data_IF_034047914276
#
_entry.id   IF_034047914276
#
_cell.length_a   1.000
_cell.length_b   1.000
_cell.length_c   1.000
_cell.angle_alpha   90.00
_cell.angle_beta   90.00
_cell.angle_gamma   90.00
#
_symmetry.space_group_name_H-M   'P 1'
#
loop_
_entity.id
_entity.type
_entity.pdbx_description
1 polymer ?
#
# COMPACT_ATOMS: atom_id res chain seq x y z
N UNK A 1 20.76 23.91 7.15
CA UNK A 1 21.47 22.17 7.23
C UNK A 1 20.73 22.14 8.16
N UNK A 2 19.77 20.42 8.29
CA UNK A 2 19.43 20.02 9.46
C UNK A 2 20.32 19.34 10.09
N UNK A 3 20.77 20.26 11.59
CA UNK A 3 21.32 19.78 12.47
C UNK A 3 21.03 18.51 13.21
N UNK A 4 21.24 17.67 13.84
CA UNK A 4 20.96 16.35 14.79
C UNK A 4 19.88 16.86 16.13
N UNK A 5 20.29 18.27 16.65
CA UNK A 5 19.41 18.76 17.61
C UNK A 5 17.71 19.11 16.70
N UNK A 6 17.99 19.21 15.37
CA UNK A 6 16.78 19.86 14.60
C UNK A 6 15.93 18.34 14.34
N UNK A 7 16.25 17.51 14.00
CA UNK A 7 16.14 16.27 13.45
C UNK A 7 15.28 15.48 14.98
N UNK A 8 16.08 15.72 16.48
CA UNK A 8 15.53 15.41 17.24
C UNK A 8 14.44 15.88 17.60
N UNK A 9 13.96 17.46 17.59
CA UNK A 9 12.80 17.99 17.56
C UNK A 9 11.89 17.78 16.50
N UNK A 10 12.44 17.05 15.47
CA UNK A 10 10.98 16.86 14.59
C UNK A 10 10.22 15.95 14.79
N UNK A 11 11.14 14.87 14.87
CA UNK A 11 10.62 13.46 15.58
C UNK A 11 9.97 13.44 17.04
N UNK A 12 10.53 14.44 17.72
CA UNK A 12 9.70 14.70 18.96
C UNK A 12 8.02 15.42 18.94
N UNK A 13 8.42 16.33 17.75
CA UNK A 13 7.36 17.02 17.59
C UNK A 13 6.24 16.05 16.37
N UNK A 14 6.57 14.65 16.15
CA UNK A 14 5.90 13.70 15.63
C UNK A 14 5.86 13.71 13.90
N UNK A 15 6.58 14.50 13.78
CA UNK A 15 6.59 14.71 12.39
C UNK A 15 7.93 13.45 11.50
N UNK A 16 7.41 12.33 10.97
CA UNK A 16 7.91 10.78 10.48
C UNK A 16 8.90 11.23 9.05
N UNK A 17 8.71 13.01 8.48
CA UNK A 17 9.38 12.58 7.32
C UNK A 17 9.30 14.32 6.70
N UNK A 18 10.82 14.95 6.25
CA UNK A 18 10.56 16.21 5.98
C UNK A 18 10.76 15.57 4.03
N UNK A 19 10.15 16.85 3.32
CA UNK A 19 11.16 16.60 2.11
C UNK A 19 12.13 17.62 1.72
N UNK A 20 13.12 17.51 1.45
CA UNK A 20 14.60 17.95 1.17
C UNK A 20 14.36 18.42 -0.46
N UNK A 21 14.67 19.52 -0.77
CA UNK A 21 14.92 20.24 -2.04
C UNK A 21 16.57 20.12 -2.13
N UNK A 22 17.14 19.44 -3.08
CA UNK A 22 18.03 18.91 -3.30
C UNK A 22 18.38 19.76 -4.89
N UNK A 23 19.69 20.59 -4.70
CA UNK A 23 19.73 21.25 -6.01
C UNK A 23 20.41 20.56 -7.40
N UNK A 24 20.36 19.25 -7.19
CA UNK A 24 20.54 18.30 -8.20
C UNK A 24 19.46 17.70 -8.89
N UNK A 25 18.76 17.90 -8.02
CA UNK A 25 16.86 17.57 -8.57
C UNK A 25 16.15 18.66 -8.51
N UNK A 26 16.58 19.90 -8.63
CA UNK A 26 15.54 20.99 -8.74
C UNK A 26 14.42 20.55 -9.84
N UNK A 27 14.96 19.91 -11.04
CA UNK A 27 14.48 20.10 -12.64
C UNK A 27 13.34 19.03 -12.12
N UNK A 28 13.32 18.02 -11.52
CA UNK A 28 12.72 16.70 -10.95
C UNK A 28 11.48 17.84 -9.78
N UNK A 29 10.25 17.32 -11.10
CA UNK A 29 8.73 17.56 -10.48
C UNK A 29 8.65 17.06 -9.36
N UNK A 30 7.95 17.25 -8.18
CA UNK A 30 7.56 16.03 -7.71
C UNK A 30 6.61 15.24 -7.90
N UNK A 31 7.33 14.25 -7.85
CA UNK A 31 6.21 12.84 -8.60
C UNK A 31 5.48 12.39 -7.62
N UNK A 32 4.94 12.46 -6.71
CA UNK A 32 4.21 12.11 -5.83
C UNK A 32 2.85 11.44 -6.55
N UNK A 33 2.52 9.85 -6.58
CA UNK A 33 1.41 8.90 -7.29
C UNK A 33 0.19 10.38 -6.47
N UNK A 34 -0.23 10.50 -5.55
CA UNK A 34 -0.94 11.65 -5.51
C UNK A 34 -0.56 12.71 -5.05
N UNK A 35 -1.12 13.95 -5.51
CA UNK A 35 -1.41 15.26 -4.83
C UNK A 35 -1.03 15.46 -3.63
N UNK A 36 -0.32 16.02 -2.50
CA UNK A 36 -0.18 16.41 -1.49
C UNK A 36 -0.84 17.01 -1.04
N UNK A 37 -2.03 17.62 -0.95
CA UNK A 37 -3.45 18.04 -0.64
C UNK A 37 -4.10 16.67 -0.37
N UNK A 38 -4.50 15.57 -1.31
CA UNK A 38 -5.51 14.66 -1.53
C UNK A 38 -4.93 13.45 -0.71
N UNK A 39 -3.61 13.40 -0.95
CA UNK A 39 -2.51 12.52 0.23
C UNK A 39 -2.97 12.79 1.91
N UNK A 40 -2.83 14.23 2.08
CA UNK A 40 -3.47 14.55 3.37
C UNK A 40 -4.92 14.77 3.93
N UNK A 41 -5.76 14.32 2.42
CA UNK A 41 -6.90 14.01 2.74
C UNK A 41 -7.23 12.88 3.16
N UNK A 42 -6.56 11.83 2.69
CA UNK A 42 -7.15 10.54 2.54
C UNK A 42 -6.50 9.54 4.35
N UNK A 43 -5.27 10.34 4.18
CA UNK A 43 -4.95 9.80 5.66
C UNK A 43 -5.84 10.58 6.88
N UNK A 44 -6.10 11.41 6.47
CA UNK A 44 -7.44 12.55 7.42
C UNK A 44 -8.41 11.13 7.80
N UNK A 45 -9.20 10.94 6.69
CA UNK A 45 -10.36 10.57 6.38
C UNK A 45 -10.44 8.71 7.29
N UNK A 46 -9.13 8.35 6.73
CA UNK A 46 -9.01 6.96 7.20
C UNK A 46 -8.18 7.00 8.79
N UNK A 47 -7.50 7.86 8.96
CA UNK A 47 -7.02 7.89 10.64
C UNK A 47 -8.78 8.17 11.85
N UNK A 48 -9.41 8.61 11.17
CA UNK A 48 -10.62 9.07 11.77
C UNK A 48 -11.40 7.82 11.87
N UNK A 49 -11.51 6.86 10.88
CA UNK A 49 -12.39 5.96 10.78
C UNK A 49 -11.12 4.85 11.35
N UNK A 50 -10.18 4.78 11.49
CA UNK A 50 -9.46 3.96 12.41
C UNK A 50 -9.10 4.46 13.57
N UNK A 51 -8.61 5.57 14.04
CA UNK A 51 -9.03 5.73 15.62
C UNK A 51 -10.63 5.48 16.52
N UNK A 52 -11.62 5.87 15.34
CA UNK A 52 -13.07 5.28 15.89
C UNK A 52 -13.48 4.06 16.28
N UNK A 53 -14.34 4.08 17.55
CA UNK A 53 -14.69 3.35 17.97
C UNK A 53 -15.59 2.07 17.32
N UNK A 54 -14.63 0.68 17.27
CA UNK A 54 -15.81 -0.42 16.56
C UNK A 54 -16.90 -0.30 16.69
N UNK A 55 -17.10 -0.52 18.34
CA UNK A 55 -18.47 -0.41 18.94
C UNK A 55 -19.54 0.47 17.96
N UNK A 56 -19.01 1.72 17.61
CA UNK A 56 -19.81 2.39 16.91
C UNK A 56 -20.30 2.40 15.33
N UNK A 57 -19.01 1.89 14.95
CA UNK A 57 -19.28 0.73 13.27
C UNK A 57 -20.23 -0.32 13.53
N UNK A 58 -20.30 -0.78 14.70
CA UNK A 58 -21.62 -2.19 14.60
C UNK A 58 -22.65 -1.54 14.71
N UNK A 59 -22.93 -0.96 15.91
CA UNK A 59 -24.12 -0.74 16.57
C UNK A 59 -24.65 0.25 15.40
N UNK A 60 -24.44 1.65 14.36
CA UNK A 60 -24.88 2.44 13.93
C UNK A 60 -24.39 2.28 12.49
N UNK A 61 -26.03 1.80 12.15
CA UNK A 61 -25.83 2.16 10.32
C UNK A 61 -25.23 4.00 9.76
N UNK A 62 -26.26 4.21 10.69
CA UNK A 62 -26.07 5.80 10.46
C UNK A 62 -24.09 6.33 10.23
N UNK A 63 -23.58 6.17 11.52
CA UNK A 63 -22.46 6.57 11.58
C UNK A 63 -21.35 5.48 10.61
N UNK A 64 -21.43 4.86 10.63
CA UNK A 64 -20.61 3.33 10.06
C UNK A 64 -21.04 3.90 8.01
N UNK A 65 -21.84 4.09 7.59
CA UNK A 65 -22.15 5.19 6.73
C UNK A 65 -21.63 6.41 5.74
N UNK A 66 -21.37 7.02 7.22
CA UNK A 66 -21.18 8.31 7.09
C UNK A 66 -19.73 8.06 6.86
N UNK A 67 -18.90 7.47 7.60
CA UNK A 67 -17.75 6.98 7.79
C UNK A 67 -17.23 6.70 6.29
N UNK A 68 -18.03 5.50 5.24
CA UNK A 68 -17.83 4.75 4.48
C UNK A 68 -18.02 5.84 3.06
N UNK A 69 -19.40 6.62 3.08
CA UNK A 69 -19.22 7.58 2.07
C UNK A 69 -17.89 8.46 1.97
N UNK A 70 -17.54 8.78 3.28
CA UNK A 70 -16.38 9.69 3.23
C UNK A 70 -15.22 9.39 2.67
N UNK A 71 -14.98 7.94 2.76
CA UNK A 71 -13.70 6.87 2.10
C UNK A 71 -14.25 6.45 0.65
N UNK A 72 -15.49 6.63 -0.28
CA UNK A 72 -15.61 6.94 -1.29
C UNK A 72 -15.68 8.00 -2.25
N UNK A 73 -15.96 8.84 -1.75
CA UNK A 73 -15.38 10.10 -2.08
C UNK A 73 -13.98 10.35 -2.08
N UNK A 74 -13.52 10.13 -1.30
CA UNK A 74 -11.69 9.99 -1.62
C UNK A 74 -11.29 9.31 -2.63
N UNK A 75 -11.74 7.74 -2.08
CA UNK A 75 -11.37 6.57 -3.37
C UNK A 75 -11.59 7.42 -5.10
N UNK A 76 -13.04 7.83 -5.63
CA UNK A 76 -12.94 8.22 -6.35
C UNK A 76 -12.54 9.40 -6.57
N UNK A 77 -11.47 10.04 -5.78
CA UNK A 77 -11.04 11.45 -6.49
C UNK A 77 -9.58 10.71 -6.50
N UNK A 78 -8.86 9.51 -6.17
CA UNK A 78 -7.94 8.75 -5.64
C UNK A 78 -7.60 8.14 -7.21
N UNK A 79 -9.04 7.51 -7.33
CA UNK A 79 -8.99 6.71 -8.72
C UNK A 79 -8.74 7.48 -10.32
N UNK A 80 -9.32 8.46 -10.15
CA UNK A 80 -9.48 9.59 -10.69
C UNK A 80 -7.77 10.07 -11.66
N UNK A 81 -7.08 10.70 -10.22
CA UNK A 81 -5.86 10.98 -10.37
C UNK A 81 -5.27 10.25 -10.85
N UNK A 82 -5.45 8.67 -10.44
CA UNK A 82 -4.26 7.62 -11.06
C UNK A 82 -4.37 7.17 -12.14
N UNK A 83 -6.07 7.04 -12.92
CA UNK A 83 -5.99 6.57 -13.91
C UNK A 83 -5.72 8.00 -14.56
N UNK A 84 -6.19 9.23 -15.04
CA UNK A 84 -4.99 10.22 -15.63
C UNK A 84 -3.78 10.05 -15.86
N UNK A 85 -2.90 9.10 -14.87
CA UNK A 85 -1.65 9.14 -15.08
C UNK A 85 -1.00 8.01 -15.62
N UNK A 86 -2.04 7.24 -16.26
CA UNK A 86 -1.32 5.71 -16.08
C UNK A 86 -0.91 5.26 -17.53
N UNK A 87 -0.15 6.26 -17.96
CA UNK A 87 1.01 6.39 -19.41
C UNK A 87 1.98 6.51 -18.71
N UNK A 88 2.35 6.83 -17.80
CA UNK A 88 3.95 7.04 -16.69
C UNK A 88 4.49 6.68 -15.50
N UNK A 89 3.42 5.75 -14.61
CA UNK A 89 2.67 5.12 -13.59
C UNK A 89 4.41 4.88 -12.73
N UNK A 90 5.04 4.44 -13.69
CA UNK A 90 6.38 3.82 -13.38
C UNK A 90 7.44 4.99 -12.87
N UNK A 91 6.97 6.30 -12.74
CA UNK A 91 7.96 7.58 -12.22
C UNK A 91 6.72 8.66 -11.27
N UNK A 92 5.96 7.90 -11.02
CA UNK A 92 5.50 8.37 -9.96
C UNK A 92 5.54 7.67 -8.47
N UNK A 93 6.24 8.44 -7.42
CA UNK A 93 6.70 7.86 -6.13
C UNK A 93 5.24 7.42 -5.30
N UNK A 94 5.44 6.52 -4.40
CA UNK A 94 4.33 6.31 -3.04
C UNK A 94 5.01 6.83 -2.40
N UNK A 95 4.65 7.25 -1.34
CA UNK A 95 4.73 7.71 -0.02
C UNK A 95 4.90 7.26 1.18
N UNK A 96 5.99 7.07 1.29
CA UNK A 96 6.26 5.80 3.05
C UNK A 96 6.46 6.64 3.95
N UNK A 97 5.32 7.12 4.97
CA UNK A 97 5.31 8.07 5.84
C UNK A 97 4.77 7.51 7.11
N UNK A 98 5.76 6.97 8.00
CA UNK A 98 6.22 6.06 9.09
C UNK A 98 5.54 4.77 8.90
N UNK A 99 5.30 4.14 10.37
CA UNK A 99 4.58 2.60 10.57
C UNK A 99 3.17 2.89 11.03
N UNK A 100 2.31 2.90 10.31
CA UNK A 100 0.91 3.53 10.91
C UNK A 100 -0.17 2.38 10.03
N UNK A 101 -1.16 1.73 10.93
CA UNK A 101 -2.38 1.06 10.25
C UNK A 101 -2.87 1.74 8.49
N UNK A 102 -3.14 2.98 8.67
CA UNK A 102 -3.66 4.09 7.93
C UNK A 102 -2.65 4.16 6.64
N UNK A 103 -1.29 4.77 7.09
CA UNK A 103 -0.53 4.42 5.96
C UNK A 103 0.15 3.46 5.16
N UNK A 104 -0.51 2.26 5.84
CA UNK A 104 -0.39 0.90 5.27
C UNK A 104 -1.43 0.58 4.03
N UNK A 105 -2.83 0.77 4.61
CA UNK A 105 -3.89 0.84 4.10
C UNK A 105 -3.78 2.02 3.02
N UNK A 106 -3.46 3.04 3.21
CA UNK A 106 -3.41 3.80 1.79
C UNK A 106 -2.35 3.40 0.84
N UNK A 107 -1.37 3.05 1.49
CA UNK A 107 -0.46 2.48 0.07
C UNK A 107 -1.21 1.35 -0.90
N UNK A 108 -1.05 0.26 -0.13
CA UNK A 108 -1.52 -0.81 -0.04
C UNK A 108 -2.85 -1.00 -1.27
N UNK A 109 -3.50 0.05 -1.03
CA UNK A 109 -4.97 0.84 -2.04
C UNK A 109 -4.16 1.60 -3.20
N UNK A 110 -3.42 2.30 -3.08
CA UNK A 110 -2.50 2.92 -4.32
C UNK A 110 -2.10 1.97 -4.93
N UNK A 111 -1.13 1.30 -4.77
CA UNK A 111 -0.25 -0.31 -5.51
C UNK A 111 -1.65 -1.04 -5.90
N UNK A 112 -2.85 -1.18 -5.58
CA UNK A 112 -3.84 -2.14 -6.20
C UNK A 112 -4.13 -1.19 -7.07
N UNK A 113 -4.96 0.38 -7.48
CA UNK A 113 -5.24 1.06 -8.08
C UNK A 113 -4.23 0.89 -9.35
N UNK A 114 -2.34 0.55 -9.39
CA UNK A 114 -1.56 0.54 -10.28
C UNK A 114 -1.84 -0.46 -10.95
N UNK A 115 -1.84 -1.84 -9.89
CA UNK A 115 -2.44 -2.82 -10.92
C UNK A 115 -3.53 -2.81 -11.72
N UNK A 116 -5.18 -2.51 -11.04
CA UNK A 116 -6.36 -2.39 -11.77
C UNK A 116 -5.65 -1.67 -13.04
N UNK A 117 -5.29 -0.49 -13.21
CA UNK A 117 -5.37 0.28 -14.12
C UNK A 117 -4.17 -0.27 -15.27
N UNK A 118 -3.15 -0.80 -14.64
CA UNK A 118 -2.27 -1.29 -15.65
C UNK A 118 -3.03 -2.60 -16.18
N UNK A 119 -4.06 -3.53 -15.58
CA UNK A 119 -4.87 -4.52 -15.78
C UNK A 119 -6.22 -3.99 -17.03
N UNK A 120 -6.48 -2.56 -17.33
CA UNK A 120 -7.18 -1.89 -17.64
C UNK A 120 -8.66 -2.34 -17.36
N UNK A 121 -8.58 -2.56 -15.86
CA UNK A 121 -10.16 -2.32 -15.30
C UNK A 121 -10.92 -1.23 -15.74
N UNK A 122 -12.44 -1.12 -15.65
CA UNK A 122 -13.19 -0.24 -15.89
C UNK A 122 -13.10 0.47 -14.62
N UNK A 123 -13.15 1.83 -14.60
CA UNK A 123 -13.15 3.10 -13.53
C UNK A 123 -14.34 3.06 -12.25
N UNK A 124 -15.34 1.59 -12.54
CA UNK A 124 -16.28 1.37 -11.36
C UNK A 124 -15.57 -0.02 -10.94
N UNK A 125 -14.77 -0.57 -11.44
CA UNK A 125 -14.19 -2.02 -10.94
C UNK A 125 -12.72 -1.64 -10.40
N UNK A 126 -12.36 -0.57 -10.79
CA UNK A 126 -10.86 0.12 -9.76
C UNK A 126 -11.42 0.92 -8.41
N UNK A 127 -12.62 1.31 -8.60
CA UNK A 127 -13.06 2.15 -7.74
C UNK A 127 -13.64 1.27 -6.41
N UNK A 128 -14.05 0.05 -6.51
CA UNK A 128 -14.32 -1.13 -5.87
C UNK A 128 -13.50 -1.83 -5.28
N UNK A 129 -12.00 -1.98 -6.06
CA UNK A 129 -11.15 -2.58 -5.73
C UNK A 129 -10.26 -1.87 -4.77
N UNK A 130 -10.37 -0.94 -4.82
CA UNK A 130 -9.39 0.65 -4.21
C UNK A 130 -10.24 1.02 -2.33
N UNK A 131 -11.83 0.66 -2.64
CA UNK A 131 -12.70 0.71 -1.50
C UNK A 131 -12.16 -0.44 -0.51
N UNK A 132 -12.22 -1.64 -1.12
CA UNK A 132 -11.94 -2.90 -0.53
C UNK A 132 -10.27 -3.31 -0.08
N UNK A 133 -9.53 -2.54 -0.96
CA UNK A 133 -8.01 -2.58 -0.47
C UNK A 133 -7.88 -1.77 0.46
N UNK A 134 -8.17 -0.59 0.61
CA UNK A 134 -7.95 0.90 1.47
C UNK A 134 -8.86 0.41 2.91
N UNK A 135 -10.15 -0.73 2.90
CA UNK A 135 -10.35 -0.82 3.91
C UNK A 135 -9.88 -2.69 4.73
N UNK A 136 -9.16 -3.32 3.85
CA UNK A 136 -8.67 -4.58 4.35
C UNK A 136 -8.38 -5.11 5.15
N UNK A 137 -7.64 -3.96 5.70
CA UNK A 137 -7.12 -4.00 8.00
C UNK A 137 -8.28 -3.65 8.40
N UNK A 138 -9.44 -3.26 8.27
CA UNK A 138 -10.48 -2.24 9.20
C UNK A 138 -10.92 -3.22 10.25
N UNK A 139 -11.10 -5.15 10.14
CA UNK A 139 -10.83 -5.85 11.09
C UNK A 139 -9.93 -6.04 12.00
N UNK A 140 -8.69 -4.75 12.47
CA UNK A 140 -8.09 -5.31 12.96
C UNK A 140 -8.24 -4.07 14.21
N UNK A 141 -9.48 -3.55 13.68
CA UNK A 141 -10.32 -2.65 15.11
C UNK A 141 -10.71 -3.57 16.37
N UNK A 142 -11.07 -4.63 15.68
CA UNK A 142 -11.54 -5.95 16.56
C UNK A 142 -10.50 -6.97 17.10
N UNK A 143 -9.72 -6.63 17.33
CA UNK A 143 -8.51 -7.52 17.65
C UNK A 143 -7.74 -6.97 19.20
N UNK A 144 -7.35 -7.25 20.07
CA UNK A 144 -7.09 -7.04 21.57
C UNK A 144 -5.84 -6.43 21.18
N UNK A 145 -5.76 -4.88 21.85
CA UNK A 145 -4.61 -4.22 21.96
C UNK A 145 -3.29 -4.70 22.25
N UNK A 146 -3.41 -5.78 23.35
CA UNK A 146 -2.09 -6.35 23.62
C UNK A 146 -1.44 -7.38 22.85
N UNK A 147 -2.35 -7.90 21.80
CA UNK A 147 -1.98 -8.52 20.87
C UNK A 147 -1.52 -8.21 19.36
N UNK A 148 -2.07 -7.25 18.82
CA UNK A 148 -1.84 -6.34 17.95
C UNK A 148 -0.60 -5.30 18.26
N UNK A 149 -0.57 -4.65 19.26
CA UNK A 149 0.46 -3.98 19.42
C UNK A 149 2.07 -5.00 20.63
N UNK A 150 1.92 -5.94 20.64
CA UNK A 150 2.90 -6.87 21.10
C UNK A 150 4.15 -6.32 20.49
N UNK A 151 5.57 -6.16 21.33
CA UNK A 151 6.25 -6.05 20.45
C UNK A 151 7.12 -7.12 20.00
N UNK A 152 7.16 -8.15 21.04
CA UNK A 152 7.89 -9.59 20.53
C UNK A 152 7.01 -10.18 19.90
N UNK A 153 7.78 -11.71 19.45
CA UNK A 153 7.11 -12.72 18.23
C UNK A 153 5.61 -12.85 19.21
N UNK A 154 4.58 -13.22 18.14
CA UNK A 154 3.57 -13.65 18.33
C UNK A 154 3.82 -15.03 18.87
N UNK A 155 2.54 -15.67 19.73
CA UNK A 155 2.34 -17.02 19.76
C UNK A 155 1.44 -17.34 18.94
N UNK A 156 1.21 -19.06 18.43
CA UNK A 156 0.48 -19.46 17.83
C UNK A 156 -1.01 -19.15 17.84
N UNK A 157 -1.36 -19.09 19.49
CA UNK A 157 -2.66 -18.47 19.09
C UNK A 157 -2.99 -17.36 19.23
N UNK A 158 -1.87 -16.23 19.12
CA UNK A 158 -1.91 -15.03 19.40
C UNK A 158 -2.05 -15.09 17.51
N UNK A 159 -1.58 -15.27 16.87
CA UNK A 159 -0.97 -15.55 15.35
C UNK A 159 -2.71 -15.97 14.73
N UNK A 160 -3.81 -17.11 15.39
CA UNK A 160 -5.02 -17.21 15.42
C UNK A 160 -5.90 -16.13 14.88
N UNK A 161 -5.58 -15.31 16.66
CA UNK A 161 -6.29 -14.47 16.81
C UNK A 161 -6.33 -13.20 15.86
N UNK A 162 -4.70 -12.78 15.21
CA UNK A 162 -4.82 -11.97 14.21
C UNK A 162 -5.22 -12.39 13.18
N UNK A 163 -5.04 -13.03 12.54
CA UNK A 163 -5.82 -13.37 11.19
C UNK A 163 -7.24 -13.96 11.07
N UNK A 164 -8.04 -13.63 12.25
CA UNK A 164 -9.62 -13.18 12.61
C UNK A 164 -10.05 -11.61 12.26
N UNK A 165 -8.56 -11.18 11.95
CA UNK A 165 -9.06 -9.38 11.03
C UNK A 165 -9.90 -9.53 9.81
N UNK A 166 -9.15 -10.62 8.89
CA UNK A 166 -9.63 -10.48 7.31
C UNK A 166 -11.36 -10.92 7.69
N UNK A 167 -12.27 -12.00 8.54
CA UNK A 167 -13.06 -12.11 8.74
C UNK A 167 -14.16 -11.35 9.57
N UNK A 168 -13.67 -10.52 10.21
CA UNK A 168 -14.18 -9.43 11.33
C UNK A 168 -14.08 -8.10 10.14
N UNK A 169 -13.20 -7.86 9.65
CA UNK A 169 -13.46 -6.60 8.88
C UNK A 169 -14.83 -6.83 7.55
N UNK A 170 -14.72 -7.99 6.84
CA UNK A 170 -15.69 -8.84 6.15
C UNK A 170 -16.85 -8.39 7.35
N UNK A 171 -17.36 -9.06 7.93
CA UNK A 171 -18.52 -8.68 8.66
C UNK A 171 -19.04 -7.05 8.91
N UNK A 172 -17.93 -6.37 9.11
CA UNK A 172 -18.10 -4.94 9.29
C UNK A 172 -18.34 -4.06 8.09
N UNK A 173 -17.77 -4.47 6.78
CA UNK A 173 -17.97 -3.83 5.57
C UNK A 173 -19.23 -4.17 5.27
N UNK A 174 -19.67 -5.69 4.85
CA UNK A 174 -20.54 -6.16 4.81
C UNK A 174 -22.15 -5.89 5.27
N UNK A 175 -22.56 -5.17 6.38
CA UNK A 175 -23.32 -3.88 6.96
C UNK A 175 -23.91 -3.09 6.22
N UNK A 176 -23.59 -2.40 5.13
CA UNK A 176 -23.11 -1.18 4.46
C UNK A 176 -23.51 -1.51 2.93
N UNK A 177 -24.77 -1.01 2.76
CA UNK A 177 -24.98 -1.09 1.42
C UNK A 177 -23.91 -0.07 0.74
N UNK A 178 -23.19 0.59 0.80
CA UNK A 178 -21.89 1.68 0.42
C UNK A 178 -20.90 0.95 -0.41
N UNK A 179 -20.75 -0.32 0.60
CA UNK A 179 -19.45 -1.29 0.17
C UNK A 179 -20.14 -2.66 -0.72
N UNK A 180 -19.46 -2.40 -2.01
CA UNK A 180 -20.13 -3.47 -2.86
C UNK A 180 -19.59 -4.93 -2.55
N UNK A 181 -20.45 -5.91 -2.92
CA UNK A 181 -19.78 -7.46 -2.81
C UNK A 181 -18.27 -7.59 -3.08
N UNK A 182 -17.94 -7.22 -3.79
CA UNK A 182 -16.50 -7.36 -4.59
C UNK A 182 -15.37 -6.88 -3.72
N UNK A 183 -16.04 -5.53 -3.37
CA UNK A 183 -15.15 -4.79 -2.53
C UNK A 183 -14.78 -5.85 -0.91
N UNK A 184 -15.81 -6.00 -0.18
CA UNK A 184 -15.91 -6.88 0.88
C UNK A 184 -15.45 -8.63 0.46
N UNK A 185 -15.59 -8.80 -0.49
CA UNK A 185 -14.69 -9.93 -0.87
C UNK A 185 -12.93 -9.76 -1.03
N UNK A 186 -12.50 -8.16 -1.19
CA UNK A 186 -11.63 -7.95 -1.08
C UNK A 186 -10.67 -7.78 0.49
N UNK A 187 -11.88 -7.48 1.00
CA UNK A 187 -11.49 -7.13 2.67
C UNK A 187 -11.32 -8.50 3.32
N UNK A 188 -11.99 -9.77 2.79
CA UNK A 188 -11.56 -11.19 3.25
C UNK A 188 -10.32 -11.87 2.65
N UNK A 189 -10.12 -11.63 1.70
CA UNK A 189 -9.41 -12.55 0.51
C UNK A 189 -7.96 -12.09 0.69
N UNK A 190 -7.11 -10.79 1.16
CA UNK A 190 -6.73 -10.10 0.76
C UNK A 190 -5.21 -11.29 1.41
N UNK A 191 -5.55 -11.90 2.13
CA UNK A 191 -4.24 -13.06 3.23
C UNK A 191 -4.70 -14.33 2.50
N UNK A 192 -5.29 -14.45 1.54
CA UNK A 192 -5.80 -15.95 0.31
C UNK A 192 -4.46 -15.75 -0.56
N UNK A 193 -3.45 -17.09 -0.66
CA UNK A 193 -3.02 -17.26 -1.26
C UNK A 193 -2.86 -18.15 -2.84
N UNK A 194 -2.59 -18.47 -4.03
CA UNK A 194 -2.81 -18.76 -5.18
C UNK A 194 -2.95 -19.87 -5.19
N UNK A 195 -2.08 -20.86 -3.95
CA UNK A 195 -1.86 -22.35 -4.31
C UNK A 195 -3.15 -22.76 -2.61
N UNK A 196 -3.72 -22.00 -2.44
CA UNK A 196 -4.99 -22.22 -1.30
C UNK A 196 -4.25 -22.38 -0.02
N UNK A 197 -2.70 -22.33 0.66
CA UNK A 197 -2.13 -22.24 1.85
C UNK A 197 -2.47 -20.44 2.50
N UNK A 198 -3.73 -19.70 1.71
CA UNK A 198 -3.74 -18.67 2.53
C UNK A 198 -4.80 -19.22 3.47
N UNK A 199 -5.15 -18.00 4.33
CA UNK A 199 -6.74 -17.60 4.59
C UNK A 199 -7.67 -16.42 4.71
N UNK A 200 -8.63 -16.17 4.84
CA UNK A 200 -9.52 -16.64 5.78
C UNK A 200 -10.36 -18.14 5.55
N UNK A 201 -10.87 -18.48 4.02
CA UNK A 201 -11.49 -19.55 4.03
C UNK A 201 -10.61 -20.43 3.17
N UNK A 202 -9.32 -20.40 2.61
CA UNK A 202 -8.55 -21.75 1.93
C UNK A 202 -8.85 -21.50 0.69
N UNK A 203 -9.36 -20.18 -0.06
CA UNK A 203 -9.84 -20.68 -1.26
C UNK A 203 -8.00 -20.68 -2.37
N UNK A 204 -8.28 -20.84 -3.41
CA UNK A 204 -7.33 -21.69 -4.50
C UNK A 204 -7.70 -21.45 -5.95
N UNK A 205 -6.39 -20.35 -6.34
CA UNK A 205 -6.89 -20.13 -7.90
C UNK A 205 -7.83 -19.10 -8.09
N UNK A 206 -9.11 -19.39 -9.12
CA UNK A 206 -9.77 -18.35 -9.08
C UNK A 206 -11.08 -18.42 -8.18
N UNK A 207 -10.99 -19.32 -7.36
CA UNK A 207 -11.87 -19.06 -6.13
C UNK A 207 -11.64 -17.64 -5.01
N UNK A 208 -10.30 -17.31 -5.30
CA UNK A 208 -10.28 -15.82 -4.86
C UNK A 208 -10.50 -14.81 -5.69
N UNK A 209 -11.37 -14.07 -5.17
CA UNK A 209 -11.66 -12.85 -6.24
C UNK A 209 -10.80 -12.03 -6.47
N UNK A 210 -10.66 -11.46 -7.88
CA UNK A 210 -9.84 -11.00 -8.75
C UNK A 210 -9.50 -9.91 -8.20
N UNK A 211 -9.81 -9.25 -7.18
CA UNK A 211 -9.68 -7.79 -6.00
C UNK A 211 -9.03 -8.43 -5.23
N UNK A 212 -9.33 -9.65 -4.43
CA UNK A 212 -8.35 -10.06 -3.30
C UNK A 212 -7.03 -10.79 -4.07
N UNK A 213 -6.91 -11.17 -4.93
CA UNK A 213 -5.24 -11.43 -5.72
C UNK A 213 -4.44 -10.73 -5.97
N UNK A 214 -5.37 -9.05 -6.25
CA UNK A 214 -4.65 -8.14 -6.64
C UNK A 214 -3.87 -7.09 -5.43
N UNK A 215 -5.05 -7.42 -4.37
CA UNK A 215 -4.96 -6.88 -2.71
C UNK A 215 -3.36 -7.44 -2.17
N UNK A 216 -4.11 -8.92 -2.53
CA UNK A 216 -2.57 -10.15 -2.00
C UNK A 216 -1.20 -9.21 -1.88
N UNK A 217 -0.58 -8.85 -3.87
CA UNK A 217 0.19 -8.52 -3.94
C UNK A 217 1.09 -7.31 -3.78
N UNK A 218 -0.01 -6.51 -3.09
CA UNK A 218 -0.09 -5.41 -2.87
C UNK A 218 0.08 -4.93 -1.39
N UNK A 219 -0.33 -5.70 -0.92
CA UNK A 219 -0.25 -5.93 0.88
C UNK A 219 1.34 -6.62 1.01
N UNK A 220 1.56 -7.56 0.46
CA UNK A 220 2.90 -8.33 0.62
C UNK A 220 4.47 -7.10 0.32
N UNK A 221 3.90 -6.65 -0.71
CA UNK A 221 5.07 -5.69 -1.48
C UNK A 221 5.29 -4.70 -0.29
N UNK A 222 4.04 -4.24 -0.12
CA UNK A 222 4.16 -2.76 1.03
C UNK A 222 4.56 -3.15 2.55
N UNK A 223 4.42 -4.14 2.91
CA UNK A 223 4.62 -5.04 4.63
C UNK A 223 6.28 -5.23 4.26
N UNK A 224 6.65 -5.67 3.08
CA UNK A 224 7.92 -6.14 3.00
C UNK A 224 8.80 -4.95 2.71
N UNK A 225 8.67 -4.01 2.45
CA UNK A 225 9.47 -2.53 1.71
C UNK A 225 8.74 -1.22 2.92
N UNK A 226 8.10 -1.40 3.54
CA UNK A 226 7.93 -0.49 4.64
C UNK A 226 8.81 -0.71 5.62
N UNK A 227 8.91 0.81 6.52
CA UNK A 227 10.13 1.19 7.35
C UNK A 227 8.88 0.88 8.44
N UNK A 228 9.29 -0.44 9.27
CA UNK A 228 8.41 -0.60 10.74
C UNK A 228 9.59 -0.74 11.76
N UNK A 229 8.85 -0.19 12.64
CA UNK A 229 9.21 -0.04 14.33
C UNK A 229 10.30 -1.28 14.33
N UNK A 230 10.09 -2.78 14.57
CA UNK A 230 10.36 -3.81 14.41
C UNK A 230 11.62 -4.05 13.62
N UNK A 231 11.52 -3.80 12.11
CA UNK A 231 12.51 -4.02 11.47
C UNK A 231 12.56 -2.98 10.51
N UNK A 232 13.71 -2.74 9.95
CA UNK A 232 14.21 -1.88 8.79
C UNK A 232 13.48 -2.71 7.74
N UNK A 233 13.14 -1.55 6.02
CA UNK A 233 12.49 -1.56 4.59
C UNK A 233 13.89 -2.71 4.75
N UNK A 234 13.11 -3.80 3.54
CA UNK A 234 13.76 -5.12 2.79
C UNK A 234 14.21 -4.12 1.87
N UNK A 235 14.89 -4.17 0.89
CA UNK A 235 14.93 -3.13 -0.32
C UNK A 235 14.39 -3.89 -1.29
N UNK A 236 13.60 -2.68 -2.16
CA UNK A 236 12.53 -3.24 -3.13
C UNK A 236 13.35 -4.33 -4.25
N UNK A 237 14.21 -4.34 -4.27
CA UNK A 237 14.90 -5.37 -5.50
C UNK A 237 14.61 -6.76 -4.73
N UNK A 238 15.49 -6.97 -3.81
CA UNK A 238 15.40 -8.14 -2.88
C UNK A 238 13.51 -8.72 -2.50
N UNK A 239 12.76 -7.80 -2.38
CA UNK A 239 11.34 -8.27 -2.21
C UNK A 239 11.26 -8.55 -3.80
N UNK A 240 11.25 -8.03 -4.64
CA UNK A 240 10.44 -8.62 -5.73
C UNK A 240 11.68 -9.87 -6.56
N UNK A 241 12.93 -9.98 -6.38
CA UNK A 241 13.66 -11.14 -6.56
C UNK A 241 12.61 -12.22 -6.09
N UNK A 242 12.33 -11.95 -4.24
CA UNK A 242 11.51 -12.84 -3.52
C UNK A 242 9.53 -13.38 -3.96
N UNK A 243 9.41 -12.25 -4.45
CA UNK A 243 7.93 -12.06 -4.82
C UNK A 243 7.92 -13.19 -5.96
N UNK A 244 8.89 -12.69 -7.00
CA UNK A 244 8.65 -13.54 -8.03
C UNK A 244 9.32 -15.16 -8.24
N UNK A 245 10.33 -15.36 -6.77
CA UNK A 245 10.70 -16.89 -6.68
C UNK A 245 9.60 -17.61 -6.31
N UNK A 246 8.73 -17.10 -5.58
CA UNK A 246 7.96 -17.83 -4.56
C UNK A 246 6.68 -17.80 -5.56
N UNK A 247 6.58 -16.29 -6.49
CA UNK A 247 5.14 -16.32 -7.37
C UNK A 247 4.39 -17.33 -7.75
N UNK A 248 4.42 -18.23 -8.35
CA UNK A 248 4.10 -19.05 -9.45
C UNK A 248 3.01 -20.18 -7.95
N UNK A 249 3.24 -19.67 -7.01
CA UNK A 249 2.32 -20.79 -5.79
C UNK A 249 1.83 -19.81 -5.03
N UNK A 250 2.05 -18.46 -4.93
CA UNK A 250 1.35 -17.59 -3.37
C UNK A 250 0.86 -16.77 -4.54
N UNK A 251 0.64 -15.98 -5.42
CA UNK A 251 -0.01 -15.18 -6.22
C UNK A 251 -0.64 -15.49 -7.92
N UNK A 252 -1.09 -15.04 -8.42
CA UNK A 252 -2.01 -14.88 -9.67
C UNK A 252 -0.59 -14.67 -10.35
N UNK A 253 -0.36 -15.28 -11.19
CA UNK A 253 0.89 -14.81 -12.27
C UNK A 253 1.25 -13.93 -12.69
N UNK A 254 -0.60 -13.59 -13.53
CA UNK A 254 -1.19 -12.20 -14.65
C UNK A 254 -0.62 -11.32 -13.45
N UNK A 255 -1.99 -11.11 -12.61
CA UNK A 255 -1.23 -10.18 -11.93
C UNK A 255 -0.17 -9.92 -10.83
N UNK A 256 0.67 -10.42 -10.72
CA UNK A 256 2.21 -9.91 -10.21
C UNK A 256 3.13 -9.29 -11.33
N UNK A 257 2.93 -10.28 -12.88
CA UNK A 257 3.07 -9.50 -13.68
C UNK A 257 2.80 -8.14 -14.44
N UNK A 258 1.69 -7.83 -13.79
CA UNK A 258 1.36 -6.25 -14.05
C UNK A 258 1.61 -5.31 -13.13
N UNK A 259 2.14 -5.87 -11.88
CA UNK A 259 2.56 -5.39 -10.92
C UNK A 259 4.42 -4.72 -11.19
N UNK A 260 4.98 -5.80 -11.59
CA UNK A 260 6.18 -5.52 -11.72
C UNK A 260 6.16 -4.46 -13.11
N UNK A 261 5.38 -4.33 -13.52
CA UNK A 261 5.49 -3.21 -14.81
C UNK A 261 5.80 -1.83 -14.67
N UNK A 262 4.62 -1.60 -13.49
CA UNK A 262 4.78 -0.54 -13.30
C UNK A 262 5.17 0.18 -12.11
N UNK A 263 5.94 -0.69 -11.04
CA UNK A 263 6.62 -1.02 -9.35
C UNK A 263 7.79 -0.39 -10.23
N UNK A 264 8.69 0.62 -10.14
CA UNK A 264 10.07 1.10 -10.01
C UNK A 264 10.99 0.47 -8.67
N UNK A 265 12.01 -0.66 -9.40
CA UNK A 265 12.89 -0.86 -8.04
C UNK A 265 13.46 -0.12 -7.87
N UNK A 266 13.71 0.89 -8.61
CA UNK A 266 14.80 1.76 -8.16
C UNK A 266 13.85 3.48 -8.41
N UNK A 267 13.57 3.97 -7.05
CA UNK A 267 12.17 4.96 -7.46
C UNK A 267 13.11 6.52 -7.92
N UNK A 268 12.15 6.80 -9.22
CA UNK A 268 12.90 8.51 -8.79
C UNK A 268 13.10 9.33 -7.66
N UNK A 269 14.51 10.23 -7.70
CA UNK A 269 15.03 10.44 -6.81
C UNK A 269 16.05 9.56 -5.60
N UNK A 270 16.04 7.74 -6.38
CA UNK A 270 16.72 7.58 -5.04
C UNK A 270 17.83 7.56 -5.38
N UNK A 271 19.81 8.00 -4.53
CA UNK A 271 20.53 7.40 -4.87
C UNK A 271 20.90 6.51 -5.26
N UNK A 272 21.79 5.76 -6.37
CA UNK A 272 22.02 4.37 -6.32
C UNK A 272 23.46 4.60 -6.66
N UNK A 273 24.14 3.23 -6.63
CA UNK A 273 25.56 2.85 -7.03
C UNK A 273 25.60 2.11 -8.61
N UNK A 274 26.51 2.53 -9.14
CA UNK A 274 26.49 1.76 -10.61
C UNK A 274 27.43 0.67 -10.57
N UNK A 275 27.23 -0.63 -11.21
CA UNK A 275 28.05 -1.52 -11.52
C UNK A 275 29.24 -0.95 -12.06
N UNK A 276 29.99 0.57 -12.40
CA UNK A 276 30.76 0.82 -12.76
C UNK A 276 31.40 1.87 -11.12
N UNK A 277 30.71 1.23 -10.18
CA UNK A 277 31.44 2.17 -9.22
C UNK A 277 30.84 3.75 -9.36
N UNK A 278 30.29 3.73 -10.25
CA UNK A 278 29.46 5.84 -10.47
C UNK A 278 28.41 5.59 -9.48
N UNK A 279 28.20 7.30 -8.59
CA UNK A 279 26.77 6.96 -7.74
C UNK A 279 26.22 8.28 -8.48
N UNK A 280 25.02 8.47 -8.56
CA UNK A 280 23.83 9.17 -8.96
C UNK A 280 22.34 8.79 -9.03
N UNK A 281 21.93 9.84 -9.05
CA UNK A 281 20.35 10.04 -8.75
C UNK A 281 19.21 9.43 -9.47
N UNK A 282 18.38 8.47 -9.79
CA UNK A 282 17.73 7.78 -10.59
C UNK A 282 16.57 9.08 -11.00
N UNK A 283 16.44 9.90 -12.34
CA UNK A 283 15.88 10.60 -12.79
C UNK A 283 14.84 9.84 -13.44
N UNK A 284 14.43 8.77 -14.07
CA UNK A 284 13.78 8.23 -14.88
C UNK A 284 13.29 6.39 -15.01
N UNK A 285 12.43 6.35 -15.17
CA UNK A 285 12.28 4.68 -15.31
C UNK A 285 11.59 4.57 -16.26
N UNK A 286 11.81 3.41 -17.19
CA UNK A 286 10.78 2.88 -17.57
C UNK A 286 10.08 1.64 -17.68
N UNK A 287 8.80 1.96 -18.39
CA UNK A 287 7.74 0.68 -18.22
C UNK A 287 8.48 -0.78 -18.58
N UNK A 288 8.24 -1.99 -17.67
CA UNK A 288 9.10 -3.10 -18.17
C UNK A 288 10.40 -3.23 -18.48
N UNK A 289 10.90 -2.20 -17.61
CA UNK A 289 12.83 -2.24 -17.89
C UNK A 289 12.81 -1.66 -16.25
N UNK A 290 12.46 -1.91 -15.16
CA UNK A 290 12.47 -1.23 -14.06
C UNK A 290 13.64 -1.36 -13.33
N UNK A 291 14.69 -2.17 -14.13
CA UNK A 291 15.67 -2.84 -13.18
C UNK A 291 17.19 -1.97 -14.03
N UNK A 292 16.51 -0.92 -15.02
CA UNK A 292 17.45 -0.22 -15.80
C UNK A 292 17.04 1.37 -16.29
N UNK A 293 17.05 1.84 -15.06
CA UNK A 293 16.71 3.21 -14.67
C UNK A 293 17.91 4.24 -15.25
N UNK A 294 17.33 5.58 -15.87
CA UNK A 294 18.08 6.63 -16.53
C UNK A 294 18.45 7.29 -14.92
N UNK A 295 19.85 7.31 -14.97
CA UNK A 295 20.52 7.37 -14.02
C UNK A 295 21.44 9.10 -14.47
N UNK A 296 21.07 10.05 -13.83
CA UNK A 296 22.10 11.44 -13.42
C UNK A 296 23.41 11.13 -12.32
N UNK A 297 24.44 11.14 -13.00
CA UNK A 297 25.86 10.77 -12.30
C UNK A 297 26.42 11.83 -12.03
N UNK A 298 26.51 11.88 -10.55
CA UNK A 298 27.19 12.95 -9.84
C UNK A 298 28.32 12.77 -9.04
N UNK A 299 29.10 11.59 -9.06
CA UNK A 299 30.55 11.26 -9.06
C UNK A 299 31.20 11.98 -9.93
N UNK A 300 32.21 13.25 -10.54
CA UNK A 300 33.02 13.10 -11.45
C UNK A 300 34.26 12.17 -10.82
N UNK A 301 34.58 11.72 -12.19
CA UNK A 301 35.79 10.33 -12.65
C UNK A 301 36.92 11.11 -11.09
#
# INVERSE_FOLDING_TARGET
KLTAQYIKRLQFLGLPALYIIDPLLEDLEDRLLLPAALHREAIRCLSELFHGKVSELLRSAQTRDMYFRRVHHTVDRMVDTISSRSRDLVNYNICHLGDSIVNHSLNVCLLSIVIGVTANLPAEALKELAMGALLHDIGKLCIPPHILNKPDGLTAEELIEIRKHALHGYNIVRLSDIISPAAACTVQQHHERYNGSGYSAGLRGEEIHLFGRICAIADVFEAMTADRIYRPPIPRKTVIEKMVSTGYRDFDLRQLQLFLHNIPVYPVGSLVTLSTGEQGYVIRNHARTSLRPVVRITTER
#
